data_IF_695382622244
#
_entry.id   IF_695382622244
#
_cell.length_a   1.000
_cell.length_b   1.000
_cell.length_c   1.000
_cell.angle_alpha   90.00
_cell.angle_beta   90.00
_cell.angle_gamma   90.00
#
_symmetry.space_group_name_H-M   'P 1'
#
loop_
_entity.id
_entity.type
_entity.pdbx_description
1 polymer ?
#
# COMPACT_ATOMS: atom_id res chain seq x y z
N UNK A 1 -7.20 17.27 0.69
CA UNK A 1 -7.97 17.37 -0.39
C UNK A 1 -7.87 16.02 -1.41
N UNK A 2 -8.45 15.44 -1.87
CA UNK A 2 -9.34 14.51 -2.98
C UNK A 2 -10.41 14.83 -3.39
N UNK A 3 -9.51 14.18 -4.62
CA UNK A 3 -9.98 14.57 -5.95
C UNK A 3 -9.58 13.59 -7.35
N UNK A 4 -11.05 12.89 -8.19
CA UNK A 4 -11.20 12.14 -8.67
C UNK A 4 -10.79 12.72 -10.55
N UNK A 5 -9.76 12.47 -10.54
CA UNK A 5 -8.84 13.09 -11.63
C UNK A 5 -8.68 12.76 -13.11
N UNK A 6 -9.58 11.38 -13.21
CA UNK A 6 -9.79 10.49 -14.51
C UNK A 6 -11.23 9.77 -13.95
N UNK A 7 -11.82 8.85 -15.27
CA UNK A 7 -12.96 8.51 -15.07
C UNK A 7 -12.39 7.00 -15.82
N UNK A 8 -11.66 6.88 -16.71
CA UNK A 8 -11.48 6.06 -17.80
C UNK A 8 -10.07 6.40 -18.07
N UNK A 9 -8.73 5.36 -17.49
CA UNK A 9 -9.36 4.97 -16.09
C UNK A 9 -9.68 5.03 -14.78
N UNK A 10 -10.08 5.08 -13.88
CA UNK A 10 -10.52 6.18 -12.95
C UNK A 10 -9.16 6.45 -12.15
N UNK A 11 -8.50 7.13 -11.65
CA UNK A 11 -7.45 7.85 -11.17
C UNK A 11 -8.36 8.89 -10.08
N UNK A 12 -7.53 8.33 -8.55
CA UNK A 12 -7.68 9.76 -7.67
C UNK A 12 -6.34 9.92 -7.02
N UNK A 13 -6.30 11.60 -6.79
CA UNK A 13 -5.10 12.14 -6.35
C UNK A 13 -5.65 12.84 -4.75
N UNK A 14 -4.40 12.57 -4.11
CA UNK A 14 -4.65 12.74 -2.76
C UNK A 14 -3.76 13.86 -1.99
N UNK A 15 -4.01 15.00 -1.50
CA UNK A 15 -2.90 15.84 -0.92
C UNK A 15 -3.32 16.08 1.00
N UNK A 16 -3.10 15.47 1.73
CA UNK A 16 -2.80 15.98 3.04
C UNK A 16 -1.53 16.49 3.81
N UNK A 17 -2.28 17.84 4.51
CA UNK A 17 -1.09 18.36 5.69
C UNK A 17 -1.38 18.06 6.72
N UNK A 18 -0.44 18.24 7.32
CA UNK A 18 -0.37 17.27 8.89
C UNK A 18 0.41 18.93 9.50
N UNK A 19 -0.17 19.04 10.73
CA UNK A 19 0.27 20.76 11.34
C UNK A 19 1.50 20.32 12.33
N UNK A 20 2.20 19.78 12.19
CA UNK A 20 3.69 19.09 12.57
C UNK A 20 4.65 19.50 11.55
N UNK A 21 4.28 19.82 10.52
CA UNK A 21 5.07 19.98 9.31
C UNK A 21 5.27 19.18 7.99
N UNK A 22 4.71 18.37 7.98
CA UNK A 22 4.85 16.79 7.06
C UNK A 22 3.30 17.02 5.90
N UNK A 23 3.36 16.64 4.87
CA UNK A 23 2.93 16.45 3.65
C UNK A 23 2.86 15.19 3.09
N UNK A 24 1.39 14.64 2.49
CA UNK A 24 1.78 13.40 2.13
C UNK A 24 0.42 13.80 0.72
N UNK A 25 1.16 12.79 -0.34
CA UNK A 25 0.18 12.64 -1.47
C UNK A 25 0.26 11.56 -1.95
N UNK A 26 -0.72 11.29 -3.13
CA UNK A 26 -0.35 10.10 -3.92
C UNK A 26 -1.17 10.42 -5.14
N UNK A 27 -1.34 9.43 -5.75
CA UNK A 27 -2.33 9.08 -7.06
C UNK A 27 -2.55 7.26 -6.96
N UNK A 28 -3.86 7.32 -7.49
CA UNK A 28 -4.50 5.99 -6.98
C UNK A 28 -5.36 5.42 -7.88
N UNK A 29 -4.80 4.47 -8.54
CA UNK A 29 -5.60 3.34 -9.29
C UNK A 29 -5.78 2.21 -9.09
N UNK A 30 -6.43 1.28 -9.81
CA UNK A 30 -6.62 0.49 -9.38
C UNK A 30 -6.60 -0.70 -10.59
N UNK A 31 -5.84 -2.30 -10.43
CA UNK A 31 -6.52 -3.27 -11.35
C UNK A 31 -7.45 -3.94 -10.62
N UNK A 32 -8.77 -4.39 -10.67
CA UNK A 32 -9.61 -5.52 -10.01
C UNK A 32 -9.21 -6.77 -10.90
N UNK A 33 -9.39 -7.77 -9.84
CA UNK A 33 -9.65 -9.86 -10.76
C UNK A 33 -10.72 -9.69 -10.16
N UNK A 34 -12.00 -10.27 -10.49
CA UNK A 34 -12.85 -10.86 -9.76
C UNK A 34 -12.82 -12.52 -10.05
N UNK A 35 -12.48 -13.08 -8.86
CA UNK A 35 -12.62 -15.28 -9.30
C UNK A 35 -13.58 -15.58 -8.28
N UNK A 36 -14.97 -15.23 -8.82
CA UNK A 36 -16.34 -15.99 -8.05
C UNK A 36 -16.09 -15.43 -6.64
N UNK A 37 -15.28 -16.37 -5.73
CA UNK A 37 -15.69 -15.98 -4.29
C UNK A 37 -14.89 -14.97 -3.60
N UNK A 38 -13.68 -14.03 -4.36
CA UNK A 38 -13.10 -13.51 -4.10
C UNK A 38 -12.82 -11.93 -5.04
N UNK A 39 -12.66 -10.88 -4.94
CA UNK A 39 -11.96 -9.92 -5.47
C UNK A 39 -10.77 -9.44 -5.56
N UNK A 40 -9.65 -9.64 -6.13
CA UNK A 40 -8.12 -9.07 -6.03
C UNK A 40 -8.13 -7.78 -6.31
N UNK A 41 -7.73 -6.64 -5.93
CA UNK A 41 -7.65 -5.45 -6.03
C UNK A 41 -5.87 -5.34 -6.04
N UNK A 42 -5.76 -4.50 -7.25
CA UNK A 42 -4.02 -4.14 -7.38
C UNK A 42 -4.12 -2.58 -7.40
N UNK A 43 -3.78 -2.05 -6.56
CA UNK A 43 -3.36 -0.52 -6.25
C UNK A 43 -2.22 -0.47 -7.30
N UNK A 44 -2.20 0.66 -8.09
CA UNK A 44 -1.69 1.20 -9.48
C UNK A 44 -1.28 2.49 -8.95
N UNK A 45 -0.42 2.88 -8.31
CA UNK A 45 0.19 4.25 -7.82
C UNK A 45 0.90 4.38 -6.62
N UNK A 46 1.67 5.73 -6.96
CA UNK A 46 2.76 5.88 -5.47
C UNK A 46 2.35 6.86 -4.65
N UNK A 47 2.53 6.36 -3.23
CA UNK A 47 2.57 7.34 -2.07
C UNK A 47 3.64 7.95 -1.78
N UNK A 48 3.66 9.10 -1.19
CA UNK A 48 4.68 10.09 -1.11
C UNK A 48 4.13 9.77 0.77
N UNK A 49 5.75 10.84 1.26
CA UNK A 49 5.30 11.60 2.41
C UNK A 49 6.87 12.32 2.84
N UNK A 50 6.46 13.43 2.77
CA UNK A 50 7.67 14.66 3.42
C UNK A 50 7.67 15.25 4.30
N UNK A 51 8.93 15.06 4.82
CA UNK A 51 8.58 15.50 6.33
C UNK A 51 9.11 17.16 6.32
N UNK A 52 8.96 18.46 6.22
CA UNK A 52 9.48 19.31 6.20
C UNK A 52 10.39 19.87 7.41
N UNK A 53 10.76 19.58 8.38
CA UNK A 53 11.68 19.70 9.25
C UNK A 53 13.01 19.40 9.25
N UNK A 54 13.16 17.95 8.70
CA UNK A 54 14.51 17.43 8.58
C UNK A 54 14.76 17.35 6.99
N UNK A 55 13.55 17.14 5.80
CA UNK A 55 13.76 17.08 4.80
C UNK A 55 13.18 15.62 4.26
N UNK A 56 13.11 14.57 4.82
CA UNK A 56 13.31 13.23 4.52
C UNK A 56 12.02 13.10 4.15
N UNK A 57 11.80 12.51 2.38
CA UNK A 57 11.33 12.09 1.94
C UNK A 57 10.81 10.30 1.40
N UNK A 58 10.09 9.87 1.62
CA UNK A 58 9.40 9.09 1.54
C UNK A 58 9.01 8.23 0.19
N UNK A 59 8.84 7.59 -0.43
CA UNK A 59 8.01 6.64 -1.00
C UNK A 59 7.45 5.12 -1.08
N UNK A 60 6.85 5.25 -1.50
CA UNK A 60 6.00 3.70 -1.54
C UNK A 60 5.02 3.35 -2.44
N UNK A 61 5.26 1.99 -2.86
CA UNK A 61 3.68 1.05 -3.44
C UNK A 61 2.86 0.28 -2.57
N UNK A 62 1.88 0.56 -2.89
CA UNK A 62 0.91 -0.35 -1.42
C UNK A 62 1.02 -1.80 -2.38
N UNK A 63 0.72 -2.99 -1.44
CA UNK A 63 0.35 -4.47 -1.77
C UNK A 63 -0.80 -4.30 -2.03
N UNK A 64 -1.01 -5.76 -2.90
CA UNK A 64 -2.55 -6.45 -3.08
C UNK A 64 -3.06 -6.33 -2.30
N UNK A 65 -4.33 -6.58 -2.17
CA UNK A 65 -5.80 -6.58 -1.36
C UNK A 65 -6.58 -7.77 -2.26
N UNK A 66 -6.75 -8.73 -1.37
CA UNK A 66 -7.81 -9.67 -1.52
C UNK A 66 -8.87 -9.37 -0.93
N UNK A 67 -10.22 -9.19 -1.20
CA UNK A 67 -11.65 -9.10 -0.66
C UNK A 67 -11.78 -10.73 -0.93
N UNK A 68 -12.17 -11.60 0.21
CA UNK A 68 -12.96 -12.86 0.10
C UNK A 68 -13.84 -12.52 0.35
N UNK A 69 -14.69 -13.66 0.52
CA UNK A 69 -16.32 -14.05 0.20
C UNK A 69 -17.12 -12.66 0.11
N UNK A 70 -17.11 -12.13 -1.13
CA UNK A 70 -17.56 -10.71 -2.00
C UNK A 70 -18.92 -11.84 -2.53
N UNK A 71 -19.35 -13.42 -1.87
CA UNK A 71 -20.72 -13.07 -2.83
C UNK A 71 -22.04 -13.82 -1.09
N UNK A 72 -20.60 -14.73 -0.53
CA UNK A 72 -21.60 -15.58 0.18
C UNK A 72 -20.70 -15.33 1.37
N UNK A 73 -20.80 -14.75 2.61
CA UNK A 73 -20.23 -15.00 4.27
C UNK A 73 -19.62 -13.87 4.50
N UNK A 74 -19.13 -13.73 5.45
CA UNK A 74 -18.73 -12.64 6.23
C UNK A 74 -17.09 -12.08 5.40
N UNK A 75 -17.45 -10.89 4.97
CA UNK A 75 -16.16 -10.60 4.20
C UNK A 75 -15.31 -10.05 4.75
N UNK A 76 -14.14 -10.05 4.19
CA UNK A 76 -12.99 -10.05 5.09
C UNK A 76 -11.55 -9.61 3.87
N UNK A 77 -10.69 -9.01 4.20
CA UNK A 77 -9.10 -8.54 3.67
C UNK A 77 -8.27 -8.72 3.97
N UNK A 78 -7.31 -9.78 2.80
CA UNK A 78 -6.21 -9.77 2.62
C UNK A 78 -5.05 -9.14 2.04
N UNK A 79 -4.40 -8.62 3.03
CA UNK A 79 -3.02 -7.86 2.12
C UNK A 79 -2.00 -8.51 2.17
N UNK A 80 -1.46 -8.72 1.22
CA UNK A 80 -0.40 -9.81 0.58
C UNK A 80 0.49 -8.76 -0.82
N UNK A 81 1.98 -9.45 -0.77
CA UNK A 81 2.92 -9.53 -1.37
C UNK A 81 4.35 -8.30 -0.92
N UNK A 82 4.88 -7.66 -1.71
CA UNK A 82 6.11 -7.10 -1.30
C UNK A 82 5.85 -5.14 -0.98
N UNK A 83 5.94 -4.66 0.08
CA UNK A 83 6.32 -3.06 0.03
C UNK A 83 7.43 -2.82 0.12
N UNK A 84 8.65 -2.02 -1.07
CA UNK A 84 9.35 -1.24 -0.26
C UNK A 84 9.25 0.33 -0.26
N UNK A 85 9.84 0.61 0.95
CA UNK A 85 9.66 2.10 0.95
C UNK A 85 10.98 2.15 1.11
N UNK A 86 11.12 3.40 0.54
CA UNK A 86 12.33 4.44 -0.12
C UNK A 86 12.39 5.70 0.76
N UNK A 87 13.51 6.48 1.36
CA UNK A 87 13.93 7.51 1.87
C UNK A 87 14.99 8.39 0.91
N UNK A 88 14.08 8.99 0.04
CA UNK A 88 14.59 9.81 -1.22
C UNK A 88 15.76 10.47 -0.43
N UNK A 89 15.95 10.93 0.66
CA UNK A 89 16.72 11.79 1.11
C UNK A 89 18.42 11.23 1.09
N UNK A 90 18.11 10.05 2.19
CA UNK A 90 19.49 8.94 2.67
C UNK A 90 19.80 8.08 1.58
N UNK A 91 18.68 7.38 0.70
CA UNK A 91 19.01 5.84 0.55
C UNK A 91 18.38 4.83 0.92
N UNK A 92 18.62 5.29 2.10
CA UNK A 92 17.52 3.89 2.76
C UNK A 92 16.06 3.05 2.65
N UNK A 93 16.40 2.08 2.42
CA UNK A 93 15.67 0.87 1.79
C UNK A 93 14.82 0.17 2.89
N UNK A 94 13.27 -0.03 3.19
CA UNK A 94 12.61 -0.80 4.34
C UNK A 94 12.16 -1.76 3.17
N UNK A 95 12.19 -3.34 3.65
CA UNK A 95 10.99 -4.04 2.99
C UNK A 95 10.44 -4.53 3.55
N UNK A 96 9.19 -4.63 3.14
CA UNK A 96 8.05 -5.36 4.65
C UNK A 96 7.29 -6.51 3.14
N UNK A 97 7.49 -7.84 3.64
CA UNK A 97 6.69 -8.67 3.13
C UNK A 97 4.90 -8.73 4.01
N UNK A 98 3.73 -8.95 3.47
CA UNK A 98 2.85 -8.92 3.94
C UNK A 98 2.61 -10.54 3.26
N UNK A 99 2.67 -11.98 4.16
CA UNK A 99 2.31 -13.18 4.18
C UNK A 99 0.73 -13.18 3.95
N UNK A 100 0.37 -13.48 2.70
CA UNK A 100 -0.69 -14.34 2.42
C UNK A 100 -1.67 -15.35 3.36
N UNK A 101 -3.17 -15.05 3.64
CA UNK A 101 -3.83 -15.68 4.74
C UNK A 101 -3.77 -17.07 3.82
N UNK A 102 -3.28 -18.41 4.39
CA UNK A 102 -3.48 -19.88 3.99
C UNK A 102 -4.56 -20.29 4.77
N UNK A 103 -5.57 -21.48 4.54
CA UNK A 103 -6.31 -21.80 4.93
C UNK A 103 -5.06 -23.43 5.59
N UNK A 104 -4.29 -23.56 5.39
CA UNK A 104 -3.43 -24.51 5.60
C UNK A 104 -2.20 -24.39 6.81
N UNK A 105 -2.21 -22.75 6.89
CA UNK A 105 -1.77 -22.48 7.89
C UNK A 105 -1.93 -22.55 9.11
N UNK A 106 -1.59 -22.71 10.16
CA UNK A 106 -1.53 -22.54 11.69
C UNK A 106 -0.97 -21.06 12.09
N UNK A 107 -0.18 -20.17 11.83
CA UNK A 107 -0.06 -19.06 11.79
C UNK A 107 -1.07 -18.39 12.17
N UNK A 108 -0.91 -17.05 13.05
CA UNK A 108 -1.51 -15.72 12.67
C UNK A 108 -2.19 -15.13 11.17
N UNK A 109 -3.19 -15.22 11.18
CA UNK A 109 -3.39 -14.08 10.04
C UNK A 109 -3.15 -12.84 10.04
N UNK A 110 -2.82 -11.94 8.95
CA UNK A 110 -2.35 -10.81 8.74
C UNK A 110 -1.09 -10.49 9.39
N UNK A 111 0.12 -11.75 8.65
CA UNK A 111 1.28 -11.43 9.33
C UNK A 111 2.35 -10.24 8.47
N UNK A 112 3.02 -9.29 9.05
CA UNK A 112 4.43 -8.53 8.07
C UNK A 112 5.25 -8.64 8.87
N UNK A 113 6.09 -9.37 8.04
CA UNK A 113 7.36 -9.50 8.18
C UNK A 113 8.45 -8.02 7.69
N UNK A 114 9.71 -7.81 8.68
CA UNK A 114 10.29 -6.95 7.76
C UNK A 114 11.52 -7.58 7.64
N UNK A 115 11.39 -7.76 6.19
CA UNK A 115 12.31 -8.92 5.32
C UNK A 115 14.14 -8.64 5.45
N UNK A 116 13.90 -6.57 5.66
CA UNK A 116 15.18 -5.89 5.28
C UNK A 116 15.40 -5.13 5.47
N UNK A 117 15.84 -3.94 6.33
CA UNK A 117 16.45 -2.66 5.72
C UNK A 117 17.87 -2.56 5.67
N UNK A 118 17.56 -1.60 4.61
CA UNK A 118 19.16 -1.30 4.00
C UNK A 118 19.29 0.69 4.15
N UNK A 119 20.83 0.48 4.54
CA UNK A 119 21.39 1.85 4.61
C UNK A 119 22.26 2.03 3.23
N UNK A 120 22.22 2.81 2.35
CA UNK A 120 23.30 3.40 1.67
C UNK A 120 24.18 3.86 1.94
N UNK A 121 25.21 3.32 2.58
CA UNK A 121 26.17 4.27 3.02
C UNK A 121 27.62 4.21 1.93
#
# INVERSE_FOLDING_TARGET
MLCLVSHHPPIVAQYIEGNAGWASWQDFSMSSKFRGKYLQIIPLGIAHLKFGKNGNHYSWRKVSTTAHNMIVGKLWLDNHGEMEIINHKTGDKCCLKFIPYSYFSRETPKKILIVAVYSDF
#
